data_IF_607101934893
#
_entry.id   IF_607101934893
#
_cell.length_a   1.000
_cell.length_b   1.000
_cell.length_c   1.000
_cell.angle_alpha   90.00
_cell.angle_beta   90.00
_cell.angle_gamma   90.00
#
_symmetry.space_group_name_H-M   'P 1'
#
loop_
_entity.id
_entity.type
_entity.pdbx_description
1 polymer ?
#
# COMPACT_ATOMS: atom_id res chain seq x y z
N UNK A 1 -4.76 -5.68 -21.77
CA UNK A 1 -4.20 -6.22 -20.68
C UNK A 1 -4.23 -7.61 -20.62
N UNK A 2 -5.16 -8.13 -21.04
CA UNK A 2 -5.60 -9.71 -21.41
C UNK A 2 -4.75 -10.06 -22.67
N UNK A 3 -5.08 -9.20 -23.33
CA UNK A 3 -4.44 -9.46 -24.82
C UNK A 3 -3.02 -9.07 -24.82
N UNK A 4 -2.53 -8.06 -24.09
CA UNK A 4 -1.15 -7.68 -23.37
C UNK A 4 -0.14 -9.17 -22.73
N UNK A 5 -1.03 -9.83 -22.63
CA UNK A 5 -0.26 -11.29 -21.45
C UNK A 5 -0.47 -11.47 -20.35
N UNK A 6 -1.20 -10.24 -19.72
CA UNK A 6 -1.51 -10.35 -18.20
C UNK A 6 -2.11 -11.16 -17.99
N UNK A 7 -1.68 -11.94 -17.04
CA UNK A 7 -2.27 -13.15 -16.56
C UNK A 7 -3.35 -12.70 -15.52
N UNK A 8 -3.53 -12.00 -14.61
CA UNK A 8 -3.87 -12.17 -13.50
C UNK A 8 -4.08 -10.36 -13.29
N UNK A 9 -5.82 -9.84 -13.05
CA UNK A 9 -5.62 -8.68 -13.16
C UNK A 9 -6.62 -8.62 -11.84
N UNK A 10 -5.99 -7.72 -10.45
CA UNK A 10 -6.86 -7.20 -9.28
C UNK A 10 -6.70 -6.00 -9.47
N UNK A 11 -7.80 -5.47 -8.90
CA UNK A 11 -8.38 -4.30 -8.27
C UNK A 11 -7.44 -3.89 -6.85
N UNK A 12 -7.17 -3.13 -6.88
CA UNK A 12 -6.38 -1.93 -5.74
C UNK A 12 -7.59 -1.84 -4.36
N UNK A 13 -9.20 -1.80 -5.17
CA UNK A 13 -10.12 -1.23 -4.05
C UNK A 13 -10.20 -2.66 -3.15
N UNK A 14 -10.16 -3.74 -3.53
CA UNK A 14 -10.26 -4.67 -2.41
C UNK A 14 -8.71 -5.00 -1.60
N UNK A 15 -7.40 -3.95 -1.50
CA UNK A 15 -6.55 -3.79 -0.26
C UNK A 15 -7.08 -2.69 0.12
N UNK A 16 -7.72 -1.91 -0.39
CA UNK A 16 -8.94 -0.81 0.32
C UNK A 16 -9.31 -1.86 1.63
N UNK A 17 -10.09 -2.53 1.20
CA UNK A 17 -10.56 -3.04 2.47
C UNK A 17 -9.74 -4.06 3.48
N UNK A 18 -8.99 -4.82 2.60
CA UNK A 18 -8.07 -5.07 4.16
C UNK A 18 -7.07 -4.15 4.33
N UNK A 19 -6.60 -3.22 3.98
CA UNK A 19 -6.15 -1.67 4.66
C UNK A 19 -7.34 -1.44 5.63
N UNK A 20 -8.38 -1.14 5.21
CA UNK A 20 -9.39 -0.63 6.40
C UNK A 20 -9.61 -1.17 7.86
N UNK A 21 -9.69 -2.88 7.08
CA UNK A 21 -9.84 -3.70 8.39
C UNK A 21 -8.52 -4.07 9.42
N UNK A 22 -7.18 -3.96 9.01
CA UNK A 22 -5.98 -3.57 9.55
C UNK A 22 -6.31 -2.44 10.02
N UNK A 23 -6.67 -1.31 9.92
CA UNK A 23 -6.36 0.06 10.73
C UNK A 23 -7.29 -0.12 11.97
N UNK A 24 -8.85 -0.79 11.30
CA UNK A 24 -9.58 -0.88 12.56
C UNK A 24 -9.32 -1.86 13.53
N UNK A 25 -8.79 -3.06 13.27
CA UNK A 25 -7.84 -3.98 14.19
C UNK A 25 -6.72 -3.46 14.74
N UNK A 26 -5.71 -2.90 13.91
CA UNK A 26 -4.72 -2.43 14.86
C UNK A 26 -4.96 -0.93 15.93
N UNK A 27 -6.35 -0.34 15.73
CA UNK A 27 -6.94 1.13 16.40
C UNK A 27 -7.08 0.35 17.70
N UNK A 28 -8.20 -0.61 17.50
CA UNK A 28 -8.63 -1.79 19.13
C UNK A 28 -7.49 -2.35 19.54
N UNK A 29 -7.03 -3.30 19.21
CA UNK A 29 -5.76 -3.71 19.79
C UNK A 29 -4.61 -3.42 20.02
N UNK A 30 -4.34 -2.12 19.53
CA UNK A 30 -3.67 -1.32 20.11
C UNK A 30 -3.83 0.01 21.08
N UNK A 31 -4.74 -0.02 21.03
CA UNK A 31 -5.64 1.44 21.94
C UNK A 31 -5.25 2.20 21.39
N UNK A 32 -5.03 2.45 20.13
CA UNK A 32 -4.21 3.72 19.18
C UNK A 32 -5.70 4.98 19.41
N UNK A 33 -5.68 5.98 20.51
CA UNK A 33 -6.98 7.09 20.23
C UNK A 33 -6.79 8.21 19.13
N UNK A 34 -5.57 8.03 18.07
CA UNK A 34 -5.72 9.17 16.91
C UNK A 34 -4.02 8.12 16.17
N UNK A 35 -4.72 8.19 14.95
CA UNK A 35 -3.59 7.36 13.78
C UNK A 35 -4.09 8.53 12.18
N UNK A 36 -3.07 8.42 12.01
CA UNK A 36 -2.81 9.09 10.58
C UNK A 36 -2.70 8.47 9.51
N UNK A 37 -3.53 7.88 8.31
CA UNK A 37 -3.97 6.90 8.02
C UNK A 37 -2.45 7.57 6.37
N UNK A 38 -2.05 6.24 6.06
CA UNK A 38 -0.54 6.51 5.08
C UNK A 38 -1.35 6.07 3.58
N UNK A 39 -2.24 6.33 2.90
CA UNK A 39 -2.41 5.49 2.05
C UNK A 39 -1.28 6.71 0.85
N UNK A 40 -1.64 7.89 1.05
CA UNK A 40 -0.75 8.68 0.08
C UNK A 40 0.50 9.24 0.63
N UNK A 41 1.64 8.38 -0.46
CA UNK A 41 3.07 8.84 0.01
C UNK A 41 3.71 9.96 0.10
N UNK A 42 2.48 11.54 -0.82
CA UNK A 42 3.06 12.90 -0.55
C UNK A 42 2.66 13.04 1.17
N UNK A 43 1.85 12.60 1.89
CA UNK A 43 1.39 12.83 3.03
C UNK A 43 2.43 12.46 4.00
N UNK A 44 3.26 11.01 4.11
CA UNK A 44 3.91 10.60 4.53
C UNK A 44 5.16 11.14 4.38
N UNK A 45 5.97 11.80 2.88
CA UNK A 45 6.88 12.27 2.48
C UNK A 45 7.00 13.61 3.50
N UNK A 46 5.59 14.65 3.60
CA UNK A 46 6.04 15.94 4.38
C UNK A 46 6.33 15.50 5.18
N UNK A 47 5.43 14.37 6.29
CA UNK A 47 5.57 14.35 7.81
C UNK A 47 7.08 13.72 8.05
N UNK A 48 7.22 13.04 7.48
CA UNK A 48 9.00 12.55 7.26
C UNK A 48 9.89 13.98 7.26
N UNK A 49 9.87 14.78 6.31
CA UNK A 49 10.44 15.80 5.95
C UNK A 49 10.40 17.50 7.08
N UNK A 50 8.64 17.07 7.07
CA UNK A 50 8.87 18.41 7.55
C UNK A 50 8.12 18.54 9.19
N UNK A 51 7.50 17.39 9.17
CA UNK A 51 6.86 16.96 11.00
C UNK A 51 6.78 16.30 11.67
N UNK A 52 7.80 15.74 11.74
CA UNK A 52 8.96 14.92 12.63
C UNK A 52 7.84 14.18 14.06
N UNK A 53 7.80 15.22 14.67
CA UNK A 53 6.69 14.99 16.09
C UNK A 53 5.53 14.27 15.45
N UNK A 54 4.98 14.21 14.47
CA UNK A 54 3.93 13.65 14.43
C UNK A 54 3.89 11.97 13.70
N UNK A 55 5.25 11.81 13.35
CA UNK A 55 5.57 10.57 12.83
C UNK A 55 5.35 9.10 13.63
N UNK A 56 5.07 9.45 14.66
CA UNK A 56 4.49 8.38 15.77
C UNK A 56 2.91 8.31 15.79
N UNK A 57 2.60 9.12 15.07
CA UNK A 57 1.11 8.81 14.51
C UNK A 57 0.42 8.27 13.81
N UNK A 58 1.82 8.29 12.71
CA UNK A 58 1.43 7.23 11.35
C UNK A 58 0.66 5.96 12.05
N UNK A 59 -0.16 5.46 10.64
CA UNK A 59 -0.25 4.32 10.95
C UNK A 59 0.88 3.24 10.73
N UNK A 60 0.50 2.29 11.65
CA UNK A 60 1.29 1.24 11.45
C UNK A 60 0.82 0.17 10.36
N UNK A 61 -0.14 0.44 9.63
CA UNK A 61 -0.69 -0.57 8.61
C UNK A 61 -0.17 0.39 7.05
N UNK A 62 0.00 -0.88 6.47
CA UNK A 62 0.33 0.17 4.86
C UNK A 62 -0.80 0.37 4.10
N UNK A 63 -0.20 0.79 2.84
CA UNK A 63 -1.10 1.22 2.06
C UNK A 63 -1.87 0.42 1.44
N UNK A 64 -3.73 0.75 0.62
CA UNK A 64 -4.39 -0.41 -0.52
C UNK A 64 -3.03 -1.27 -1.49
N UNK A 65 -2.54 -0.78 -1.87
CA UNK A 65 -1.80 -1.06 -2.87
C UNK A 65 -0.71 -2.14 -2.29
N UNK A 66 -0.38 -1.91 -1.25
CA UNK A 66 0.43 -3.09 -0.63
C UNK A 66 -0.19 -4.20 0.03
N UNK A 67 -1.01 -3.49 0.73
CA UNK A 67 -2.09 -4.97 1.18
C UNK A 67 -2.51 -5.73 0.28
N UNK A 68 -2.56 -5.34 -1.02
CA UNK A 68 -3.07 -6.04 -2.24
C UNK A 68 -1.66 -6.90 -2.52
N UNK A 69 -0.85 -6.15 -2.75
CA UNK A 69 0.62 -7.32 -3.07
C UNK A 69 0.96 -7.92 -1.84
N UNK A 70 0.93 -7.55 -0.47
CA UNK A 70 1.06 -8.69 0.28
C UNK A 70 0.01 -9.97 0.26
N UNK A 71 -1.35 -9.53 -0.08
CA UNK A 71 -1.89 -10.32 -0.36
C UNK A 71 -1.88 -11.17 -1.13
N UNK A 72 -1.93 -10.94 -2.55
CA UNK A 72 -1.10 -11.91 -3.66
C UNK A 72 -0.48 -12.47 -3.55
N UNK A 73 0.80 -12.43 -2.48
CA UNK A 73 2.28 -13.15 -2.59
C UNK A 73 1.86 -13.95 -1.40
N UNK A 74 1.08 -14.02 -0.16
CA UNK A 74 0.80 -14.37 0.91
C UNK A 74 -0.26 -15.42 0.90
N UNK A 75 -1.31 -15.16 0.73
CA UNK A 75 -2.53 -15.75 0.32
C UNK A 75 -3.12 -16.29 -0.90
N UNK A 76 -2.98 -15.73 -2.00
CA UNK A 76 -3.67 -15.71 -3.55
C UNK A 76 -2.18 -16.92 -3.91
N UNK A 77 -1.06 -17.16 -3.22
CA UNK A 77 0.55 -17.76 -3.80
C UNK A 77 0.89 -17.12 -5.29
N UNK A 78 0.26 -16.06 -5.74
CA UNK A 78 0.48 -15.34 -6.98
C UNK A 78 2.60 -15.31 -7.21
N UNK A 79 2.96 -16.24 -7.64
CA UNK A 79 4.63 -15.62 -8.26
C UNK A 79 5.46 -14.93 -9.22
N UNK A 80 4.12 -14.18 -10.07
CA UNK A 80 4.45 -13.92 -11.15
C UNK A 80 4.54 -12.60 -10.57
N UNK A 81 5.38 -11.84 -12.06
CA UNK A 81 5.78 -10.31 -11.69
C UNK A 81 4.54 -9.53 -11.55
N UNK A 82 4.56 -8.35 -10.72
CA UNK A 82 3.39 -8.00 -10.09
C UNK A 82 3.50 -6.19 -10.71
N UNK A 83 3.08 -6.07 -11.95
CA UNK A 83 2.62 -4.73 -12.30
C UNK A 83 1.76 -3.94 -11.70
N UNK A 84 1.82 -2.71 -11.15
CA UNK A 84 0.52 -1.73 -10.70
C UNK A 84 0.23 -0.70 -11.59
N UNK A 85 -0.72 -0.40 -11.46
CA UNK A 85 -1.42 0.98 -12.08
C UNK A 85 -1.88 1.69 -10.92
N UNK A 86 -1.14 3.19 -10.75
CA UNK A 86 -1.53 4.37 -10.21
C UNK A 86 -1.51 5.58 -11.37
N UNK A 87 -2.79 5.94 -10.77
CA UNK A 87 -2.79 8.05 -11.20
C UNK A 87 -1.67 8.76 -10.57
N UNK A 88 -1.05 7.96 -9.49
CA UNK A 88 -0.50 8.87 -8.24
C UNK A 88 0.91 8.71 -8.50
N UNK A 89 1.96 9.41 -8.92
CA UNK A 89 3.47 9.31 -9.30
C UNK A 89 3.96 9.38 -7.75
N UNK A 90 3.68 9.84 -7.04
CA UNK A 90 4.26 9.55 -5.65
C UNK A 90 4.55 8.11 -5.22
N UNK A 91 3.35 7.11 -6.27
CA UNK A 91 3.58 5.71 -5.44
C UNK A 91 4.84 5.01 -5.79
N UNK A 92 5.61 5.52 -7.24
CA UNK A 92 7.05 4.84 -7.60
C UNK A 92 8.10 4.83 -6.49
N UNK A 93 8.38 5.37 -5.22
CA UNK A 93 9.15 5.44 -4.45
C UNK A 93 8.43 4.59 -3.38
N UNK A 94 7.31 4.22 -3.22
CA UNK A 94 6.91 2.81 -2.36
C UNK A 94 7.05 1.84 -2.55
N UNK A 95 7.15 1.66 -4.01
CA UNK A 95 7.29 0.90 -4.78
C UNK A 95 8.81 0.03 -4.81
N UNK A 96 9.96 0.71 -5.34
CA UNK A 96 11.53 0.91 -5.21
C UNK A 96 11.74 0.07 -3.71
N UNK A 97 10.99 0.56 -2.69
CA UNK A 97 11.60 0.06 -1.61
C UNK A 97 11.40 -1.26 -1.09
N UNK A 98 10.36 -2.01 -1.97
CA UNK A 98 9.83 -3.33 -1.15
C UNK A 98 10.13 -4.62 -2.17
N UNK A 99 11.59 -4.62 -3.42
CA UNK A 99 12.04 -5.28 -3.68
C UNK A 99 11.01 -6.65 -4.08
N UNK A 100 9.86 -6.36 -4.59
CA UNK A 100 9.19 -6.81 -5.56
C UNK A 100 9.12 -6.09 -7.07
N UNK A 101 9.44 -6.74 -8.27
CA UNK A 101 9.48 -6.13 -9.48
C UNK A 101 8.36 -5.69 -9.96
N UNK A 102 7.60 -4.35 -9.08
CA UNK A 102 6.53 -3.63 -9.08
C UNK A 102 7.04 -2.54 -10.08
N UNK A 103 6.40 -2.71 -11.66
CA UNK A 103 6.87 -1.79 -12.82
C UNK A 103 5.72 -0.83 -12.32
N UNK A 104 6.19 0.49 -12.36
CA UNK A 104 4.49 1.57 -12.58
C UNK A 104 4.53 1.88 -14.02
N UNK A 105 3.56 1.27 -14.50
CA UNK A 105 3.29 1.53 -16.04
C UNK A 105 2.35 2.91 -16.01
N UNK A 106 2.92 3.67 -16.17
CA UNK A 106 2.22 5.03 -16.30
C UNK A 106 2.85 5.56 -17.62
#
# INVERSE_FOLDING_TARGET
>A
MKSSGVNIIYDVSFGADITTWAYLKAIKDNGLKTVIAQPCPAIVNYIEKYSREIISKLSPIHSPMMCTAIYLRKYADVRDEIAFLSPCIGKLRLMIQIQMDIYNIM
#
